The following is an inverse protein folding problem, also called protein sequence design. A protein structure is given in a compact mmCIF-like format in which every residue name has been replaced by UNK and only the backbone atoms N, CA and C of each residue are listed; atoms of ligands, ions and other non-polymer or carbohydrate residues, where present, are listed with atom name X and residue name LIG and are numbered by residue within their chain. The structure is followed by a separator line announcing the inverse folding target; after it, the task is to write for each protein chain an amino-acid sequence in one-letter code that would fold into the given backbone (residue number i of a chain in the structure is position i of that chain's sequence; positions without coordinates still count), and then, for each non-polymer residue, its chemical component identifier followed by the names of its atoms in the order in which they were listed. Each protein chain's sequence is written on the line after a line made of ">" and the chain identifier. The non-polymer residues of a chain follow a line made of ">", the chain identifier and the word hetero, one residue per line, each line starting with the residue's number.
data_IF_203009978308
#
_entry.id   IF_203009978308
#
_cell.length_a   1.000
_cell.length_b   1.000
_cell.length_c   1.000
_cell.angle_alpha   90.00
_cell.angle_beta   90.00
_cell.angle_gamma   90.00
#
_symmetry.space_group_name_H-M   'P 1'
#
loop_
_entity.id
_entity.type
_entity.pdbx_description
1 polymer ?
#
# COMPACT_ATOMS: atom_id res chain seq x y z
N UNK A 1 40.25 50.72 -6.98
CA UNK A 1 38.79 49.96 -7.23
C UNK A 1 38.86 49.04 -8.46
N UNK A 2 39.32 47.80 -8.73
CA UNK A 2 39.57 47.03 -9.26
C UNK A 2 39.82 45.95 -9.04
N UNK A 3 40.22 45.55 -7.64
CA UNK A 3 40.09 43.94 -7.01
C UNK A 3 39.02 43.48 -6.47
N UNK A 4 37.94 44.13 -6.84
CA UNK A 4 36.66 43.61 -5.90
C UNK A 4 35.89 42.61 -6.83
N UNK A 5 35.91 42.36 -8.30
CA UNK A 5 35.25 42.29 -9.09
C UNK A 5 35.84 40.25 -9.07
N UNK A 6 36.50 40.38 -8.52
CA UNK A 6 36.54 38.55 -8.33
C UNK A 6 36.21 37.81 -7.34
N UNK A 7 35.84 38.18 -6.08
CA UNK A 7 35.45 37.15 -5.29
C UNK A 7 33.80 36.88 -5.68
N UNK A 8 33.17 37.44 -6.27
CA UNK A 8 32.02 37.12 -6.29
C UNK A 8 31.69 35.90 -7.46
N UNK A 9 32.50 35.43 -8.12
CA UNK A 9 32.72 34.63 -9.18
C UNK A 9 32.90 33.19 -8.39
N UNK A 10 32.84 32.83 -6.96
CA UNK A 10 33.20 31.71 -6.70
C UNK A 10 31.99 30.78 -6.06
N UNK A 11 31.19 31.12 -6.22
CA UNK A 11 29.36 30.54 -5.57
C UNK A 11 28.64 29.76 -6.69
N UNK A 12 28.92 30.17 -8.20
CA UNK A 12 27.74 28.86 -8.70
C UNK A 12 28.48 28.08 -9.05
N UNK A 13 28.47 26.83 -7.38
CA UNK A 13 28.51 25.50 -8.21
C UNK A 13 27.21 25.11 -8.63
N UNK A 14 27.89 24.36 -9.79
CA UNK A 14 26.52 23.81 -10.30
C UNK A 14 26.05 22.47 -9.39
N UNK A 15 24.63 22.56 -9.24
CA UNK A 15 23.75 21.82 -8.90
C UNK A 15 23.66 20.65 -9.55
N UNK A 16 24.82 19.63 -8.91
CA UNK A 16 24.67 18.42 -10.25
C UNK A 16 22.91 18.10 -9.65
N UNK A 17 22.32 18.26 -10.56
CA UNK A 17 20.62 17.59 -10.50
C UNK A 17 21.18 16.06 -10.49
N UNK A 18 21.01 15.09 -9.43
CA UNK A 18 20.48 14.08 -8.98
C UNK A 18 19.36 13.45 -10.21
N UNK A 19 19.47 12.65 -11.51
CA UNK A 19 18.93 12.50 -11.97
C UNK A 19 18.05 10.97 -11.10
N UNK A 20 17.02 11.08 -10.17
CA UNK A 20 16.05 10.37 -9.83
C UNK A 20 15.92 8.97 -11.15
N UNK A 21 16.61 7.88 -10.74
CA UNK A 21 16.37 6.72 -11.88
C UNK A 21 14.93 6.95 -12.07
N UNK A 22 14.56 6.75 -13.08
CA UNK A 22 12.92 6.53 -14.44
C UNK A 22 13.22 4.67 -13.72
N UNK A 23 12.98 4.77 -12.50
CA UNK A 23 12.48 3.35 -11.94
C UNK A 23 11.48 2.76 -12.95
N UNK A 24 11.35 1.90 -13.95
CA UNK A 24 10.29 1.53 -14.83
C UNK A 24 9.04 2.12 -14.45
N UNK A 25 8.26 1.92 -15.55
CA UNK A 25 7.09 2.37 -15.44
C UNK A 25 5.73 1.17 -14.81
N UNK A 26 6.57 -0.04 -14.17
CA UNK A 26 5.93 -1.05 -13.74
C UNK A 26 6.09 -0.07 -11.97
N UNK A 27 4.79 -0.35 -11.23
CA UNK A 27 4.85 -0.51 -10.11
C UNK A 27 5.20 -1.57 -9.30
N UNK A 28 5.56 -1.62 -8.04
CA UNK A 28 5.85 -2.60 -6.50
C UNK A 28 4.35 -2.87 -6.31
N UNK A 29 3.71 -3.63 -6.53
CA UNK A 29 2.79 -4.34 -5.63
C UNK A 29 3.01 -4.99 -4.41
N UNK A 30 2.53 -4.42 -3.25
CA UNK A 30 2.62 -5.04 -1.43
C UNK A 30 1.18 -5.37 -1.31
N UNK A 31 0.94 -7.09 -1.26
CA UNK A 31 -0.19 -7.87 -0.91
C UNK A 31 -0.38 -7.90 0.57
N UNK A 32 -0.81 -7.04 1.45
CA UNK A 32 -0.75 -7.70 2.98
C UNK A 32 -2.30 -8.51 2.65
N UNK A 33 -2.18 -9.28 3.95
CA UNK A 33 -3.25 -10.17 3.87
C UNK A 33 -3.23 -10.91 5.34
N UNK A 34 -4.15 -10.94 6.31
CA UNK A 34 -4.04 -11.10 7.65
C UNK A 34 -5.79 -11.90 7.67
N UNK A 35 -5.12 -13.28 8.54
CA UNK A 35 -6.06 -14.20 8.99
C UNK A 35 -6.90 -13.76 10.12
N UNK A 36 -8.32 -14.27 9.68
CA UNK A 36 -9.49 -14.06 10.61
C UNK A 36 -9.56 -13.06 11.26
N UNK A 37 -9.20 -11.83 9.73
CA UNK A 37 -9.81 -10.11 10.31
C UNK A 37 -11.42 -9.90 9.72
N UNK A 38 -12.11 -9.48 10.76
CA UNK A 38 -13.49 -9.37 10.87
C UNK A 38 -12.79 -7.65 9.97
N UNK A 39 -14.71 -7.88 9.27
CA UNK A 39 -14.66 -6.37 8.55
C UNK A 39 -15.00 -5.15 9.54
N UNK A 40 -15.23 -5.26 10.96
CA UNK A 40 -15.39 -4.48 11.72
C UNK A 40 -14.03 -3.94 12.35
N UNK A 41 -13.09 -4.49 12.19
CA UNK A 41 -11.93 -4.40 13.10
C UNK A 41 -11.24 -2.93 12.83
N UNK A 42 -11.54 -2.34 11.93
CA UNK A 42 -10.43 -0.97 11.88
C UNK A 42 -11.06 0.12 12.30
N UNK A 43 -10.35 1.09 12.89
CA UNK A 43 -10.45 2.50 13.72
C UNK A 43 -11.13 3.44 12.62
N UNK A 44 -10.47 3.58 11.92
CA UNK A 44 -10.74 4.40 10.43
C UNK A 44 -12.15 3.94 9.64
N UNK A 45 -12.62 2.69 9.85
CA UNK A 45 -14.02 1.93 9.30
C UNK A 45 -15.26 2.11 10.86
N UNK A 46 -14.84 3.17 11.84
CA UNK A 46 -15.75 3.21 12.82
C UNK A 46 -15.78 2.40 13.65
N UNK A 47 -14.94 1.56 14.17
CA UNK A 47 -14.89 0.71 15.25
C UNK A 47 -13.96 1.73 16.39
N UNK A 48 -14.50 2.37 17.28
CA UNK A 48 -13.74 3.28 18.55
C UNK A 48 -12.89 2.52 19.37
N UNK A 49 -13.14 1.30 19.64
CA UNK A 49 -12.18 0.36 20.86
C UNK A 49 -11.23 0.00 19.82
N UNK A 50 -10.80 -0.09 18.73
CA UNK A 50 -9.71 -1.20 18.21
C UNK A 50 -8.75 -0.18 17.50
N UNK A 51 -7.26 0.13 17.88
CA UNK A 51 -6.58 0.80 17.54
C UNK A 51 -5.57 0.14 16.06
N UNK A 52 -5.62 1.02 14.94
CA UNK A 52 -4.61 0.16 13.95
C UNK A 52 -4.58 1.14 13.23
N UNK A 53 -3.74 2.36 14.04
CA UNK A 53 -3.33 3.17 12.66
C UNK A 53 -2.44 3.31 12.30
N UNK A 54 -2.25 2.24 11.44
CA UNK A 54 -0.92 2.08 10.19
C UNK A 54 -2.15 1.81 9.43
N UNK A 55 -3.03 0.84 9.57
CA UNK A 55 -4.36 0.49 8.57
C UNK A 55 -5.17 1.97 8.34
N UNK A 56 -5.06 2.35 9.59
CA UNK A 56 -6.27 4.09 9.29
C UNK A 56 -5.59 4.61 7.94
N UNK A 57 -4.66 4.94 8.76
CA UNK A 57 -3.12 5.63 7.76
C UNK A 57 -3.51 4.98 6.11
N UNK A 58 -3.43 4.02 5.59
CA UNK A 58 -3.54 3.59 4.43
C UNK A 58 -4.96 3.57 4.20
N UNK A 59 -5.84 3.60 5.02
CA UNK A 59 -7.73 3.85 4.33
C UNK A 59 -7.73 5.37 4.17
N UNK A 60 -6.87 6.40 4.80
CA UNK A 60 -7.27 7.56 4.67
C UNK A 60 -6.13 8.20 3.30
N UNK A 61 -5.13 7.56 2.70
CA UNK A 61 -4.32 7.88 1.73
C UNK A 61 -4.82 7.19 0.35
N UNK A 62 -6.07 5.84 0.70
CA UNK A 62 -5.94 5.06 -0.26
C UNK A 62 -7.54 5.48 -0.46
N UNK A 63 -7.91 3.86 -0.86
CA UNK A 63 -9.60 3.75 -1.32
C UNK A 63 -10.23 2.56 -0.33
N UNK A 64 -10.73 2.23 0.63
CA UNK A 64 -11.41 1.23 1.22
C UNK A 64 -13.00 0.73 0.57
N UNK A 65 -12.81 -0.50 0.66
CA UNK A 65 -13.76 -1.20 -0.09
C UNK A 65 -14.82 -1.69 0.99
N UNK A 66 -15.91 -1.25 1.23
CA UNK A 66 -16.56 -1.65 2.72
C UNK A 66 -17.76 -2.61 2.40
N UNK A 67 -17.79 -2.91 1.25
CA UNK A 67 -18.66 -4.31 0.61
C UNK A 67 -17.85 -4.82 -0.27
N UNK A 68 -16.34 -5.69 0.68
CA UNK A 68 -15.69 -6.78 0.02
C UNK A 68 -16.01 -7.99 0.91
N UNK A 69 -16.25 -8.97 -0.12
CA UNK A 69 -16.67 -10.41 0.80
C UNK A 69 -16.06 -11.59 0.29
N UNK A 70 -15.49 -12.15 1.35
CA UNK A 70 -14.87 -13.57 0.94
C UNK A 70 -16.15 -14.67 0.34
N UNK A 71 -15.78 -15.74 -0.68
CA UNK A 71 -16.86 -16.63 -0.97
C UNK A 71 -17.58 -17.84 -0.25
N UNK A 72 -16.46 -17.53 1.14
CA UNK A 72 -16.33 -18.71 1.55
C UNK A 72 -16.06 -20.60 1.77
N UNK A 73 -16.84 -21.34 2.26
CA UNK A 73 -16.48 -22.82 2.00
C UNK A 73 -17.44 -23.66 1.98
N UNK A 74 -16.97 -24.88 1.97
CA UNK A 74 -18.21 -25.85 2.07
C UNK A 74 -18.01 -26.23 3.73
N UNK A 75 -16.80 -25.81 3.98
CA UNK A 75 -16.84 -26.31 6.18
C UNK A 75 -16.42 -25.12 6.60
N UNK A 76 -16.51 -25.03 7.97
CA UNK A 76 -16.51 -24.14 8.72
C UNK A 76 -15.09 -23.37 8.95
N UNK A 77 -13.83 -23.37 8.37
CA UNK A 77 -12.68 -23.15 7.96
C UNK A 77 -12.68 -22.46 6.73
N UNK A 78 -12.73 -21.71 7.05
CA UNK A 78 -12.88 -20.71 5.39
C UNK A 78 -11.50 -20.24 4.96
N UNK A 79 -10.60 -20.05 5.43
CA UNK A 79 -8.87 -19.63 5.32
C UNK A 79 -8.19 -20.03 4.26
N UNK A 80 -8.13 -21.85 4.06
CA UNK A 80 -7.50 -22.35 3.11
C UNK A 80 -8.31 -22.23 1.47
N UNK A 81 -9.68 -22.08 1.43
CA UNK A 81 -10.48 -21.78 0.39
C UNK A 81 -10.37 -20.34 0.06
N UNK A 82 -10.32 -19.56 1.00
CA UNK A 82 -9.86 -17.94 0.82
C UNK A 82 -8.63 -17.67 -0.39
N UNK A 83 -7.24 -18.69 0.38
CA UNK A 83 -5.87 -17.96 -0.26
C UNK A 83 -5.66 -18.91 -1.42
N UNK A 84 -6.54 -19.96 -1.25
CA UNK A 84 -6.77 -20.45 -3.17
C UNK A 84 -7.73 -19.66 -4.14
N UNK A 85 -8.25 -19.41 -3.48
CA UNK A 85 -9.19 -18.10 -4.78
C UNK A 85 -8.35 -17.18 -5.20
N UNK A 86 -7.76 -16.08 -3.98
CA UNK A 86 -7.18 -15.51 -4.06
C UNK A 86 -5.61 -15.42 -5.03
N UNK A 87 -5.03 -16.58 -4.89
CA UNK A 87 -3.60 -16.95 -5.25
C UNK A 87 -4.33 -17.78 -6.68
N UNK A 88 -5.18 -18.40 -6.72
CA UNK A 88 -5.44 -18.87 -7.92
C UNK A 88 -6.24 -17.95 -9.07
N UNK A 89 -6.81 -17.13 -8.56
CA UNK A 89 -7.69 -15.76 -9.60
C UNK A 89 -9.23 -16.50 -9.84
N UNK A 90 -9.23 -17.95 -9.22
CA UNK A 90 -10.53 -18.57 -9.67
C UNK A 90 -11.60 -17.92 -8.49
N UNK A 91 -12.55 -18.38 -8.87
CA UNK A 91 -13.85 -18.70 -7.99
C UNK A 91 -14.09 -19.98 -7.27
N UNK A 92 -14.44 -19.46 -5.84
CA UNK A 92 -14.93 -21.08 -4.65
C UNK A 92 -15.21 -22.56 -5.55
N UNK A 93 -16.31 -22.25 -6.53
CA UNK A 93 -16.38 -23.65 -7.64
C UNK A 93 -15.70 -24.05 -8.44
N UNK A 94 -14.14 -23.82 -8.27
CA UNK A 94 -13.40 -23.92 -9.56
C UNK A 94 -12.02 -24.14 -8.75
N UNK A 95 -11.64 -23.71 -7.52
CA UNK A 95 -10.82 -24.01 -6.33
C UNK A 95 -10.76 -25.42 -5.82
N UNK A 96 -11.54 -26.35 -6.03
CA UNK A 96 -11.47 -27.59 -5.70
C UNK A 96 -10.83 -28.37 -6.40
#
# INVERSE_FOLDING_TARGET
>A
MKHLACLLALWVLPVSSSVAAEGGSQPNVLLLFSDDQRADTLGALGNADIRTPALDGLTQQGTAFTRAYCMGSHHGAGCVPSRAMLLSGRTFFSCE
#
